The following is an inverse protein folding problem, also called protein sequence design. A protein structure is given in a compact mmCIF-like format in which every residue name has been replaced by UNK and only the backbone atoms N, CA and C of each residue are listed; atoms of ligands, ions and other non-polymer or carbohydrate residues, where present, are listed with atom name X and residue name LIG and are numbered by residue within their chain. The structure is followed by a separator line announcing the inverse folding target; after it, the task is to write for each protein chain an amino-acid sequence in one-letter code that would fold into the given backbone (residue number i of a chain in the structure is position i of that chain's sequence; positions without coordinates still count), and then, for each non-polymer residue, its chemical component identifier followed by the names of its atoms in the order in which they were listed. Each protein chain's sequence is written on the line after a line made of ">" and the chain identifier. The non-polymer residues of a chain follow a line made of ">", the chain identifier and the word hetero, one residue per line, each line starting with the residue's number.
data_IF_071962626341
#
_entry.id   IF_071962626341
#
_cell.length_a   1.000
_cell.length_b   1.000
_cell.length_c   1.000
_cell.angle_alpha   90.00
_cell.angle_beta   90.00
_cell.angle_gamma   90.00
#
_symmetry.space_group_name_H-M   'P 1'
#
loop_
_entity.id
_entity.type
_entity.pdbx_description
1 polymer ?
#
# COMPACT_ATOMS: atom_id res chain seq x y z
N UNK A 1 -0.38 -0.07 -11.36
CA UNK A 1 1.63 -0.66 -11.05
C UNK A 1 1.70 -1.74 -12.30
N UNK A 2 1.10 -2.90 -11.35
CA UNK A 2 0.77 -3.80 -12.31
C UNK A 2 1.26 -4.22 -14.12
N UNK A 3 0.45 -3.06 -14.74
CA UNK A 3 0.27 -2.78 -16.36
C UNK A 3 1.88 -2.33 -16.48
N UNK A 4 2.36 -1.69 -15.37
CA UNK A 4 3.82 -1.22 -16.27
C UNK A 4 5.02 -2.14 -15.66
N UNK A 5 4.64 -3.11 -14.99
CA UNK A 5 5.52 -4.15 -14.32
C UNK A 5 5.56 -5.20 -16.22
N UNK A 6 4.50 -5.73 -15.97
CA UNK A 6 4.45 -6.24 -17.48
C UNK A 6 4.64 -5.94 -18.98
N UNK A 7 4.47 -4.31 -18.69
CA UNK A 7 4.91 -3.71 -20.38
C UNK A 7 6.74 -3.98 -20.79
N UNK A 8 6.98 -4.11 -21.78
CA UNK A 8 8.23 -4.33 -22.84
C UNK A 8 9.09 -3.04 -21.88
N UNK A 9 10.38 -2.99 -21.33
CA UNK A 9 11.33 -2.05 -21.44
C UNK A 9 11.36 -0.49 -21.72
N UNK A 10 11.05 -0.73 -23.66
CA UNK A 10 10.63 0.19 -24.43
C UNK A 10 9.50 0.94 -24.36
N UNK A 11 8.53 0.30 -23.79
CA UNK A 11 7.29 0.71 -23.46
C UNK A 11 7.09 2.13 -22.54
N UNK A 12 7.69 0.98 -21.31
CA UNK A 12 7.54 2.03 -20.24
C UNK A 12 8.55 2.81 -20.70
N UNK A 13 10.02 2.85 -20.72
CA UNK A 13 11.00 4.28 -21.08
C UNK A 13 9.94 5.11 -21.77
N UNK A 14 8.80 4.49 -23.04
CA UNK A 14 8.10 5.94 -23.62
C UNK A 14 7.18 6.54 -22.68
N UNK A 15 6.56 5.62 -21.92
CA UNK A 15 5.57 6.56 -21.23
C UNK A 15 6.48 7.18 -19.98
N UNK A 16 7.37 7.24 -19.44
CA UNK A 16 8.19 7.97 -18.51
C UNK A 16 8.82 9.15 -19.27
N UNK A 17 8.99 9.14 -20.73
CA UNK A 17 9.15 10.45 -21.44
C UNK A 17 8.45 11.50 -21.29
N UNK A 18 7.08 11.15 -21.36
CA UNK A 18 5.84 11.74 -21.52
C UNK A 18 4.65 12.23 -20.06
N UNK A 19 5.25 11.55 -18.94
CA UNK A 19 4.76 12.11 -17.80
C UNK A 19 5.44 13.06 -17.56
N UNK A 20 5.20 13.91 -16.57
CA UNK A 20 5.37 15.10 -15.81
C UNK A 20 6.72 14.56 -14.61
N UNK A 21 7.35 15.24 -14.09
CA UNK A 21 8.61 14.55 -13.13
C UNK A 21 8.27 14.46 -11.55
N UNK A 22 6.89 14.27 -11.59
CA UNK A 22 6.39 13.94 -10.38
C UNK A 22 6.05 12.14 -10.28
N UNK A 23 4.93 12.06 -11.39
CA UNK A 23 4.87 10.99 -11.97
C UNK A 23 5.96 10.05 -12.15
N UNK A 24 6.80 10.78 -12.66
CA UNK A 24 8.08 9.70 -12.90
C UNK A 24 8.95 9.29 -12.18
N UNK A 25 9.58 10.31 -11.13
CA UNK A 25 10.23 10.08 -9.89
C UNK A 25 9.09 9.17 -8.55
N UNK A 26 8.10 8.85 -8.79
CA UNK A 26 6.90 8.17 -8.13
C UNK A 26 7.00 6.75 -8.72
N UNK A 27 6.98 6.70 -10.14
CA UNK A 27 6.90 5.16 -11.12
C UNK A 27 8.49 4.73 -10.72
N UNK A 28 9.29 5.42 -10.84
CA UNK A 28 10.88 5.12 -10.53
C UNK A 28 10.85 4.59 -9.32
N UNK A 29 10.75 5.34 -8.21
CA UNK A 29 11.10 4.69 -7.00
C UNK A 29 9.73 3.30 -6.76
N UNK A 30 8.77 3.17 -7.31
CA UNK A 30 8.23 2.03 -6.96
C UNK A 30 8.59 0.58 -8.04
N UNK A 31 9.46 0.98 -9.37
CA UNK A 31 10.16 -0.01 -9.48
C UNK A 31 11.37 -0.72 -9.42
N UNK A 32 11.88 0.33 -7.93
CA UNK A 32 12.86 -0.37 -6.90
C UNK A 32 12.96 -1.07 -6.06
N UNK A 33 11.45 -1.53 -5.74
CA UNK A 33 11.12 -2.48 -5.00
C UNK A 33 10.80 -3.82 -5.13
N UNK A 34 11.20 -5.07 -5.04
CA UNK A 34 11.06 -6.47 -4.98
C UNK A 34 9.71 -6.14 -5.66
N UNK A 35 9.44 -7.05 -6.01
CA UNK A 35 7.10 -7.43 -6.47
C UNK A 35 6.89 -7.20 -4.89
N UNK A 36 7.26 -8.44 -4.23
CA UNK A 36 6.18 -8.93 -3.30
C UNK A 36 6.66 -8.50 -1.84
N UNK A 37 7.15 -6.95 -1.93
CA UNK A 37 7.78 -6.24 -1.16
C UNK A 37 6.68 -4.75 -0.60
N UNK A 38 6.48 -4.80 0.54
CA UNK A 38 5.42 -3.32 1.12
C UNK A 38 6.02 -1.84 0.12
N UNK A 39 7.23 -1.92 -0.39
CA UNK A 39 7.42 -1.19 -1.45
C UNK A 39 6.50 -0.84 -3.02
N UNK A 40 6.79 -2.28 -3.00
CA UNK A 40 5.73 -2.21 -4.68
C UNK A 40 4.41 -2.29 -4.16
N UNK A 41 3.72 -2.43 -2.76
CA UNK A 41 2.38 -2.28 -2.57
C UNK A 41 2.03 -0.33 -2.44
N UNK A 42 3.18 0.50 -1.80
CA UNK A 42 2.70 1.79 -1.24
C UNK A 42 2.70 2.71 -2.41
N UNK A 43 1.65 3.78 -1.74
CA UNK A 43 1.45 4.87 -2.33
C UNK A 43 2.73 6.08 -1.73
N UNK A 44 3.14 6.87 -2.37
CA UNK A 44 3.90 7.90 -2.01
C UNK A 44 2.56 9.37 -1.80
N UNK A 45 1.74 9.21 -2.06
CA UNK A 45 0.65 10.01 -1.81
C UNK A 45 -0.40 10.25 -0.91
N UNK A 46 0.92 10.74 0.41
CA UNK A 46 0.01 10.99 1.74
C UNK A 46 0.30 12.33 2.64
N UNK A 47 -0.60 12.50 3.04
CA UNK A 47 -0.32 13.45 4.10
C UNK A 47 0.77 14.06 5.16
N UNK A 48 2.19 14.63 5.04
CA UNK A 48 2.93 14.68 6.13
C UNK A 48 2.53 16.25 7.19
N UNK A 49 2.78 16.29 8.22
CA UNK A 49 2.85 17.29 8.97
C UNK A 49 4.43 17.54 9.53
N UNK A 50 4.48 18.76 10.30
CA UNK A 50 5.86 18.84 11.08
C UNK A 50 5.28 19.07 12.55
N UNK A 51 6.34 18.68 13.66
CA UNK A 51 6.02 18.69 15.15
C UNK A 51 5.21 20.04 15.77
N UNK A 52 5.85 21.18 15.42
CA UNK A 52 6.11 22.63 15.46
C UNK A 52 4.68 22.95 14.97
N UNK A 53 4.30 22.93 13.80
CA UNK A 53 2.80 23.17 13.14
C UNK A 53 1.77 23.12 14.27
N UNK A 54 0.83 24.20 14.13
CA UNK A 54 -0.45 24.24 14.79
C UNK A 54 -1.61 23.64 14.04
N UNK A 55 -2.70 23.00 14.57
CA UNK A 55 -3.78 22.97 13.62
C UNK A 55 -4.56 23.22 13.10
N UNK A 56 -4.40 24.75 13.44
CA UNK A 56 -4.61 25.25 12.25
C UNK A 56 -3.52 25.54 10.87
N UNK A 57 -2.37 25.49 11.16
CA UNK A 57 -1.70 25.30 10.06
C UNK A 57 -1.40 24.05 9.12
N UNK A 58 -1.75 22.77 10.36
CA UNK A 58 -2.14 21.53 9.29
C UNK A 58 -3.52 21.70 8.80
N UNK A 59 -4.44 22.01 9.04
CA UNK A 59 -5.74 22.21 8.42
C UNK A 59 -5.35 22.92 6.84
N UNK A 60 -4.84 23.84 6.95
CA UNK A 60 -4.18 25.07 5.90
C UNK A 60 -3.22 24.02 5.35
N UNK A 61 -2.53 23.30 5.39
CA UNK A 61 -1.42 21.94 4.45
C UNK A 61 -2.71 21.21 4.11
N UNK A 62 -3.38 20.45 4.70
CA UNK A 62 -4.43 19.60 4.58
C UNK A 62 -5.23 20.02 3.43
N UNK A 63 -5.82 21.25 3.43
CA UNK A 63 -7.22 21.59 2.22
C UNK A 63 -5.50 21.88 1.38
N UNK A 64 -4.20 22.15 0.56
CA UNK A 64 -3.39 22.89 -0.41
C UNK A 64 -3.24 21.48 -0.56
N UNK A 65 -3.07 20.34 0.28
CA UNK A 65 -1.93 19.19 -0.73
C UNK A 65 -2.98 17.99 -0.24
N UNK A 66 -4.09 17.95 0.19
CA UNK A 66 -5.06 16.45 0.41
C UNK A 66 -5.70 16.35 -0.65
N UNK A 67 -6.14 17.24 -1.72
CA UNK A 67 -6.64 16.98 -3.15
C UNK A 67 -6.41 15.99 -3.74
N UNK A 68 -4.62 15.62 -4.07
CA UNK A 68 -4.07 14.33 -4.90
C UNK A 68 -3.48 13.70 -3.96
N UNK A 69 -4.24 13.50 -2.48
CA UNK A 69 -3.49 12.58 -1.90
C UNK A 69 -4.63 11.15 -1.68
N UNK A 70 -4.31 9.88 -1.75
CA UNK A 70 -4.85 8.98 -1.56
C UNK A 70 -6.16 8.74 -0.20
N UNK A 71 -5.10 9.29 0.91
CA UNK A 71 -5.92 9.45 2.40
C UNK A 71 -5.61 10.69 2.81
N UNK A 72 -6.41 11.34 3.59
CA UNK A 72 -6.34 12.84 4.52
C UNK A 72 -6.95 12.19 6.02
N UNK A 73 -7.40 10.59 5.94
CA UNK A 73 -7.62 9.98 7.14
C UNK A 73 -6.86 10.27 8.08
N UNK A 74 -5.45 9.92 8.07
CA UNK A 74 -4.27 10.04 9.17
C UNK A 74 -3.56 10.91 8.27
N UNK A 75 -2.52 11.74 8.95
CA UNK A 75 -1.64 12.64 8.81
C UNK A 75 -0.08 12.22 9.45
N UNK A 76 0.62 11.84 8.54
CA UNK A 76 2.07 11.14 9.35
C UNK A 76 3.00 12.57 9.87
N UNK A 77 3.57 12.75 11.00
CA UNK A 77 4.44 13.56 11.26
C UNK A 77 5.75 13.28 11.17
N UNK A 78 6.61 14.09 10.56
CA UNK A 78 7.74 13.72 10.02
C UNK A 78 8.61 15.31 10.85
N UNK A 79 10.37 14.82 11.06
CA UNK A 79 11.02 15.77 11.55
C UNK A 79 11.95 16.68 10.14
N UNK A 80 13.00 17.27 10.29
CA UNK A 80 13.67 17.96 9.07
C UNK A 80 14.21 17.02 8.13
N UNK A 81 14.71 15.90 8.88
CA UNK A 81 15.04 14.70 7.93
C UNK A 81 14.39 13.98 7.21
N UNK A 82 12.70 14.30 7.63
CA UNK A 82 11.66 13.49 7.09
C UNK A 82 11.50 11.50 7.87
N UNK A 83 12.04 11.90 9.18
CA UNK A 83 12.11 10.38 9.93
C UNK A 83 10.69 10.97 10.42
N UNK A 84 10.08 9.13 10.50
CA UNK A 84 8.64 9.34 10.97
C UNK A 84 8.62 9.38 12.48
N UNK A 85 7.89 10.16 13.16
CA UNK A 85 7.99 10.77 14.40
C UNK A 85 6.68 10.82 15.11
N UNK A 86 5.45 10.82 14.12
CA UNK A 86 3.94 10.42 15.15
C UNK A 86 3.19 11.08 13.62
N UNK A 87 1.96 10.25 14.41
CA UNK A 87 0.78 10.28 13.48
C UNK A 87 -0.11 11.29 13.95
N UNK A 88 -1.02 11.93 13.50
CA UNK A 88 -2.36 12.60 14.24
C UNK A 88 -3.40 12.19 12.70
N UNK A 89 -4.73 11.76 13.41
CA UNK A 89 -5.88 11.62 12.53
C UNK A 89 -6.82 13.00 12.60
N UNK A 90 -7.27 13.46 11.47
CA UNK A 90 -8.12 14.13 11.38
C UNK A 90 -9.22 14.49 11.97
N UNK A 91 -9.49 13.39 12.84
CA UNK A 91 -10.69 13.74 13.99
C UNK A 91 -9.79 14.18 15.30
N UNK A 92 -8.53 14.08 15.12
CA UNK A 92 -8.37 14.76 16.59
C UNK A 92 -7.64 15.89 16.48
N UNK A 93 -7.66 16.18 15.24
CA UNK A 93 -7.36 17.81 14.64
C UNK A 93 -8.67 18.51 14.66
N UNK A 94 -9.57 17.53 14.24
CA UNK A 94 -11.08 18.62 14.93
C UNK A 94 -11.13 18.77 15.67
N UNK A 95 -10.98 17.80 16.94
CA UNK A 95 -11.30 18.57 18.21
C UNK A 95 -10.33 18.98 19.04
N UNK A 96 -9.38 19.67 18.28
CA UNK A 96 -8.33 20.05 19.28
C UNK A 96 -8.51 21.61 18.72
N UNK A 97 -8.21 22.44 19.79
CA UNK A 97 -8.26 24.09 19.54
C UNK A 97 -7.15 24.26 18.20
N UNK A 98 -7.63 25.13 17.75
CA UNK A 98 -7.07 25.50 16.20
C UNK A 98 -5.19 26.22 16.82
N UNK A 99 -4.99 26.64 17.82
CA UNK A 99 -3.74 27.28 18.57
C UNK A 99 -2.40 25.50 19.22
N UNK A 100 -3.80 24.59 19.15
CA UNK A 100 -2.78 23.53 19.73
C UNK A 100 -1.72 23.04 18.79
N UNK A 101 -0.49 22.73 19.63
CA UNK A 101 1.09 22.16 18.72
C UNK A 101 0.26 20.78 18.38
N UNK A 102 1.18 20.57 16.87
CA UNK A 102 1.30 18.82 16.85
C UNK A 102 1.56 17.39 17.49
N UNK A 103 2.58 18.59 18.02
CA UNK A 103 3.47 17.63 19.17
C UNK A 103 3.06 17.25 20.33
N UNK A 104 2.23 17.95 20.48
CA UNK A 104 0.95 17.67 21.96
C UNK A 104 0.17 16.57 21.66
N UNK A 105 -0.70 16.47 20.40
CA UNK A 105 -1.56 15.89 20.69
C UNK A 105 -1.56 14.40 19.42
N UNK A 106 -0.27 14.25 18.49
CA UNK A 106 0.14 13.40 18.06
C UNK A 106 0.54 11.95 18.65
N UNK A 107 -0.03 10.62 18.24
CA UNK A 107 0.70 9.70 18.62
C UNK A 107 1.87 9.14 18.53
N UNK A 108 2.66 8.70 18.93
CA UNK A 108 4.06 8.40 19.20
C UNK A 108 4.31 7.42 18.81
N UNK A 109 3.73 6.27 19.43
CA UNK A 109 3.87 5.09 19.34
C UNK A 109 3.10 4.19 18.00
N UNK A 110 4.19 4.52 17.07
CA UNK A 110 3.75 4.23 15.42
C UNK A 110 3.92 2.94 15.16
N UNK A 111 3.02 2.45 14.49
CA UNK A 111 3.55 0.48 13.67
C UNK A 111 4.07 1.53 12.50
N UNK A 112 4.84 0.84 11.89
CA UNK A 112 5.31 1.09 11.02
C UNK A 112 6.17 -0.29 9.98
N UNK A 113 5.95 -0.25 8.98
CA UNK A 113 7.30 -1.38 8.24
C UNK A 113 8.06 -0.86 7.26
N UNK A 114 8.89 -1.24 7.27
CA UNK A 114 10.20 -1.48 5.95
C UNK A 114 9.68 -1.79 4.52
N UNK A 115 10.58 -1.34 3.63
CA UNK A 115 9.97 -1.13 2.24
C UNK A 115 10.32 -2.56 1.46
N UNK A 116 11.21 -2.83 2.34
CA UNK A 116 11.49 -4.51 2.17
C UNK A 116 10.71 -5.59 2.74
N UNK A 117 9.50 -5.19 3.64
CA UNK A 117 9.08 -6.09 4.43
C UNK A 117 7.86 -6.68 3.73
N UNK A 118 7.84 -8.32 3.72
CA UNK A 118 7.01 -8.78 2.75
C UNK A 118 5.51 -8.30 2.77
N UNK A 119 4.86 -8.06 1.54
CA UNK A 119 3.68 -7.61 1.36
C UNK A 119 2.66 -8.18 1.86
N UNK A 120 2.30 -9.43 2.22
CA UNK A 120 1.47 -10.63 2.54
C UNK A 120 1.67 -10.15 4.16
N UNK A 121 2.82 -10.28 4.69
CA UNK A 121 3.20 -9.62 5.97
C UNK A 121 2.15 -8.31 6.66
N UNK A 122 2.54 -8.01 5.67
CA UNK A 122 2.15 -6.44 5.65
C UNK A 122 0.76 -6.51 5.85
N UNK A 123 0.06 -6.87 5.03
CA UNK A 123 -1.57 -6.82 4.69
C UNK A 123 -2.12 -7.95 5.84
N UNK A 124 -1.69 -9.04 6.49
CA UNK A 124 -1.99 -9.45 7.75
C UNK A 124 -2.28 -8.24 8.85
N UNK A 125 -1.27 -7.56 8.62
CA UNK A 125 -1.53 -6.62 9.51
C UNK A 125 -2.45 -5.34 9.72
N UNK A 126 -2.94 -5.20 9.19
CA UNK A 126 -4.50 -5.20 8.48
C UNK A 126 -5.62 -5.35 9.15
N UNK A 127 -5.83 -6.45 8.99
CA UNK A 127 -7.10 -7.74 9.78
C UNK A 127 -6.38 -7.52 11.03
N UNK A 128 -5.42 -7.31 11.67
CA UNK A 128 -5.17 -7.74 13.28
C UNK A 128 -5.31 -6.68 14.04
N UNK A 129 -5.22 -5.08 13.13
CA UNK A 129 -5.24 -4.12 13.91
C UNK A 129 -5.75 -3.05 13.80
N UNK A 130 -7.20 -3.49 12.79
CA UNK A 130 -7.70 -2.60 11.82
C UNK A 130 -7.55 -1.07 11.76
N UNK A 131 -6.46 -1.32 10.69
CA UNK A 131 -5.46 0.07 10.28
C UNK A 131 -6.13 0.20 9.33
N UNK A 132 -6.31 1.95 9.35
CA UNK A 132 -7.08 2.52 7.78
C UNK A 132 -5.84 2.66 6.63
N UNK A 133 -4.35 2.56 7.19
CA UNK A 133 -3.58 2.95 6.69
C UNK A 133 -2.16 2.76 6.99
N UNK A 134 -0.86 1.83 6.72
CA UNK A 134 0.77 1.99 7.32
C UNK A 134 1.41 2.87 6.72
N UNK A 135 2.21 3.29 7.48
CA UNK A 135 3.75 3.84 7.40
C UNK A 135 4.60 2.84 6.75
N UNK A 136 5.03 3.18 5.76
CA UNK A 136 6.14 2.56 5.18
C UNK A 136 7.43 3.64 5.56
N UNK A 137 8.43 3.08 5.77
CA UNK A 137 9.84 3.64 5.92
C UNK A 137 11.37 2.91 5.10
N UNK A 138 12.10 3.84 5.30
CA UNK A 138 13.35 3.41 4.61
C UNK A 138 13.91 2.67 6.13
N UNK A 139 15.16 2.24 5.96
CA UNK A 139 16.54 1.59 7.32
C UNK A 139 16.65 2.89 8.01
N UNK A 140 16.59 4.01 7.84
CA UNK A 140 16.84 5.16 8.52
C UNK A 140 15.39 5.78 9.05
N UNK A 141 14.47 5.21 9.73
CA UNK A 141 13.18 5.54 9.50
C UNK A 141 12.41 6.75 9.27
N UNK A 142 13.04 7.19 7.57
CA UNK A 142 12.60 8.17 7.17
C UNK A 142 11.10 7.50 6.38
N UNK A 143 10.07 7.83 5.95
CA UNK A 143 8.47 7.82 5.82
C UNK A 143 9.02 8.16 4.11
N UNK A 144 8.86 7.26 3.72
CA UNK A 144 8.72 6.70 1.97
C UNK A 144 7.60 6.88 1.71
N UNK A 145 6.30 6.20 1.94
CA UNK A 145 5.13 5.87 1.30
C UNK A 145 4.15 5.54 2.48
N UNK A 146 3.29 5.28 2.07
CA UNK A 146 1.89 4.28 2.50
C UNK A 146 1.26 3.71 2.20
N UNK A 147 0.78 2.03 2.81
CA UNK A 147 0.16 1.45 2.27
C UNK A 147 -1.49 1.51 3.01
N UNK A 148 -2.42 1.47 1.85
CA UNK A 148 -4.07 1.95 2.43
C UNK A 148 -4.27 0.37 2.46
N UNK A 149 -5.94 0.11 3.41
CA UNK A 149 -6.56 -0.69 3.18
C UNK A 149 -6.85 -1.57 1.99
N UNK A 150 -7.16 -0.60 1.04
CA UNK A 150 -7.48 -1.24 -0.40
C UNK A 150 -6.53 -2.05 -0.78
N UNK A 151 -5.33 -1.44 -1.32
CA UNK A 151 -4.24 -2.03 -1.47
C UNK A 151 -3.42 -3.80 -0.65
N UNK A 152 -3.80 -3.35 1.00
CA UNK A 152 -3.81 -4.75 1.50
C UNK A 152 -5.35 -6.05 1.42
N UNK A 153 -6.03 -5.69 1.26
CA UNK A 153 -7.57 -6.45 0.46
C UNK A 153 -6.80 -6.72 -0.87
N UNK A 154 -6.65 -6.04 -1.76
CA UNK A 154 -5.95 -6.73 -2.61
C UNK A 154 -5.22 -7.61 -3.07
N UNK A 155 -3.61 -7.40 -2.22
CA UNK A 155 -2.95 -8.46 -1.81
C UNK A 155 -3.56 -10.01 -1.43
N UNK A 156 -4.28 -9.92 -0.10
CA UNK A 156 -5.00 -10.99 0.37
C UNK A 156 -5.53 -11.59 -0.97
N UNK A 157 -6.61 -11.00 -1.31
CA UNK A 157 -6.90 -11.55 -2.52
C UNK A 157 -6.21 -12.59 -3.40
N UNK A 158 -5.09 -11.61 -3.75
CA UNK A 158 -4.47 -12.18 -5.18
C UNK A 158 -4.18 -14.04 -4.41
N UNK A 159 -3.22 -13.73 -3.25
CA UNK A 159 -2.55 -14.93 -2.48
C UNK A 159 -4.10 -15.48 -2.81
N UNK A 160 -5.01 -15.42 -1.75
CA UNK A 160 -6.19 -16.69 -1.84
C UNK A 160 -6.48 -17.20 -3.11
N UNK A 161 -6.25 -16.97 -4.44
CA UNK A 161 -6.64 -17.10 -5.72
C UNK A 161 -5.66 -17.90 -6.05
N UNK A 162 -4.18 -17.44 -5.79
CA UNK A 162 -3.26 -18.16 -6.17
C UNK A 162 -2.79 -19.65 -5.63
N UNK A 163 -3.49 -19.88 -3.91
CA UNK A 163 -3.58 -21.16 -3.42
C UNK A 163 -4.56 -21.95 -3.85
N UNK A 164 -5.33 -21.13 -4.44
CA UNK A 164 -6.50 -21.87 -4.80
C UNK A 164 -6.14 -22.85 -6.15
N UNK A 165 -5.82 -22.09 -6.90
CA UNK A 165 -4.97 -22.10 -8.23
C UNK A 165 -3.81 -23.59 -8.31
N UNK A 166 -2.85 -23.32 -7.13
CA UNK A 166 -2.17 -24.19 -6.56
C UNK A 166 -2.74 -25.57 -5.96
N UNK A 167 -3.59 -25.31 -5.18
CA UNK A 167 -4.35 -26.78 -5.07
C UNK A 167 -5.10 -27.27 -5.94
N UNK A 168 -5.71 -26.92 -6.75
CA UNK A 168 -6.62 -27.31 -8.03
C UNK A 168 -5.45 -27.73 -8.88
N UNK A 169 -4.35 -27.33 -9.02
CA UNK A 169 -3.12 -27.80 -10.10
C UNK A 169 -2.40 -28.87 -9.62
N UNK A 170 -2.85 -29.46 -7.90
CA UNK A 170 -2.01 -30.44 -7.72
C UNK A 170 -3.07 -31.75 -7.29
N UNK A 171 -4.54 -31.96 -7.94
CA UNK A 171 -5.36 -32.76 -8.27
C UNK A 171 -5.18 -33.28 -9.69
N UNK A 172 -4.50 -34.34 -9.98
CA UNK A 172 -4.39 -35.02 -10.88
C UNK A 172 -6.14 -35.74 -10.95
N UNK A 173 -6.65 -35.19 -12.61
CA UNK A 173 -7.70 -35.95 -13.05
C UNK A 173 -7.10 -37.46 -13.18
N UNK A 174 -6.97 -38.15 -12.72
CA UNK A 174 -6.62 -39.80 -12.65
C UNK A 174 -8.27 -40.37 -12.41
N UNK A 175 -9.90 -40.27 -13.21
CA UNK A 175 -10.68 -40.77 -13.21
C UNK A 175 -11.12 -41.50 -15.09
N UNK A 176 -10.01 -42.12 -15.45
CA UNK A 176 -10.38 -42.51 -16.24
C UNK A 176 -11.27 -43.68 -15.81
N UNK A 177 -12.89 -43.27 -16.48
CA UNK A 177 -13.78 -44.00 -16.26
C UNK A 177 -13.82 -45.21 -17.60
N UNK A 178 -13.62 -46.43 -17.67
CA UNK A 178 -13.85 -47.54 -18.28
C UNK A 178 -15.54 -47.45 -18.52
N UNK A 179 -15.25 -47.02 -20.03
CA UNK A 179 -16.89 -46.64 -20.78
C UNK A 179 -16.98 -48.37 -22.01
N UNK A 180 -17.57 -49.59 -20.41
CA UNK A 180 -18.26 -50.63 -20.84
C UNK A 180 -18.93 -50.79 -22.10
N UNK A 181 -18.90 -50.65 -23.00
CA UNK A 181 -19.61 -51.02 -24.29
C UNK A 181 -20.18 -52.31 -24.31
N UNK A 182 -21.31 -52.65 -23.65
CA UNK A 182 -22.30 -53.32 -23.27
C UNK A 182 -23.26 -53.59 -24.66
N UNK A 183 -22.32 -54.68 -25.97
CA UNK A 183 -23.27 -55.04 -27.10
C UNK A 183 -24.18 -55.64 -26.80
N UNK A 184 -25.42 -54.93 -26.71
CA UNK A 184 -26.61 -55.74 -27.03
C UNK A 184 -27.19 -56.28 -28.77
N UNK A 185 -26.91 -57.32 -28.53
CA UNK A 185 -27.50 -58.03 -29.72
C UNK A 185 -28.89 -58.50 -29.67
N UNK A 186 -29.81 -57.95 -30.92
CA UNK A 186 -31.12 -58.25 -30.84
C UNK A 186 -30.90 -59.56 -31.76
N UNK A 187 -32.43 -60.59 -31.29
CA UNK A 187 -32.28 -61.21 -31.99
C UNK A 187 -33.93 -61.34 -32.60
#
# INVERSE_FOLDING_TARGET
>A
VDIIEEMPANVVKRILRHTDSEMRNSINEILRYPKDSAGSIMTTEYVSLKKDMTVSEAFDRIRRTGVDKETIYTCYVTDTDRKLIGLVTVKELLLSPYNTVINTIMEKNIISVETLDDKEEVANMFDKYDFMSLPVVDKENRLVGIVTFDDAIDVIQEENTEDIQKMGALQPIEETYPVSYTHLRAH
#
